data_IF_806296033012
#
_entry.id   IF_806296033012
#
_cell.length_a   1.000
_cell.length_b   1.000
_cell.length_c   1.000
_cell.angle_alpha   90.00
_cell.angle_beta   90.00
_cell.angle_gamma   90.00
#
_symmetry.space_group_name_H-M   'P 1'
#
loop_
_entity.id
_entity.type
_entity.pdbx_description
1 polymer ?
#
# COMPACT_ATOMS: atom_id res chain seq x y z
N UNK A 1 42.30 5.51 6.05
CA UNK A 1 40.80 5.13 7.11
C UNK A 1 39.83 4.89 6.35
N UNK A 2 39.90 3.55 6.55
CA UNK A 2 38.64 2.82 6.50
C UNK A 2 37.37 2.93 6.89
N UNK A 3 36.78 3.77 5.82
CA UNK A 3 35.12 3.58 6.54
C UNK A 3 34.45 2.47 6.67
N UNK A 4 33.85 1.86 7.85
CA UNK A 4 33.35 0.90 8.26
C UNK A 4 31.98 1.08 8.19
N UNK A 5 31.38 0.91 7.24
CA UNK A 5 30.21 0.30 6.78
C UNK A 5 29.56 -0.42 7.92
N UNK A 6 28.66 -0.08 9.36
CA UNK A 6 28.31 -1.27 9.99
C UNK A 6 26.60 -0.87 8.96
N UNK A 7 26.85 -2.37 8.54
CA UNK A 7 25.14 -2.54 8.16
C UNK A 7 24.78 -3.34 9.20
N UNK A 8 24.19 -2.23 9.91
CA UNK A 8 22.63 -2.85 10.69
C UNK A 8 22.25 -3.43 10.30
N UNK A 9 21.84 -5.23 10.28
CA UNK A 9 21.11 -5.79 10.62
C UNK A 9 20.09 -6.07 11.22
N UNK A 10 19.06 -5.08 11.86
CA UNK A 10 18.45 -5.55 12.17
C UNK A 10 17.30 -5.87 12.08
N UNK A 11 17.46 -7.43 12.85
CA UNK A 11 17.07 -9.16 12.77
C UNK A 11 15.76 -8.56 13.59
N UNK A 12 14.35 -8.41 12.70
CA UNK A 12 13.26 -8.28 12.97
C UNK A 12 12.47 -9.58 14.28
N UNK A 13 13.02 -9.45 15.69
CA UNK A 13 12.55 -10.29 16.57
C UNK A 13 11.68 -10.89 16.31
N UNK A 14 10.98 -10.40 16.30
CA UNK A 14 9.47 -10.35 15.89
C UNK A 14 9.14 -11.17 14.67
N UNK A 15 9.13 -11.23 13.58
CA UNK A 15 9.10 -12.19 12.69
C UNK A 15 9.44 -13.49 12.75
N UNK A 16 10.55 -13.43 13.65
CA UNK A 16 11.07 -15.03 13.77
C UNK A 16 10.16 -15.73 14.74
N UNK A 17 9.79 -15.13 15.75
CA UNK A 17 9.00 -15.68 17.04
C UNK A 17 7.60 -16.16 16.37
N UNK A 18 6.87 -15.66 15.50
CA UNK A 18 5.82 -16.25 15.14
C UNK A 18 6.07 -17.55 13.40
N UNK A 19 7.19 -17.05 13.30
CA UNK A 19 7.53 -18.68 12.11
C UNK A 19 8.06 -19.77 13.23
N UNK A 20 8.35 -19.80 14.42
CA UNK A 20 9.04 -20.43 15.10
C UNK A 20 7.89 -21.44 15.58
N UNK A 21 6.35 -20.34 15.80
CA UNK A 21 4.98 -21.44 15.93
C UNK A 21 4.55 -22.46 15.11
N UNK A 22 5.09 -22.06 14.05
CA UNK A 22 4.56 -22.40 12.70
C UNK A 22 5.38 -24.11 12.22
N UNK A 23 6.49 -23.88 12.78
CA UNK A 23 7.91 -24.25 12.56
C UNK A 23 7.29 -25.87 12.16
N UNK A 24 6.65 -26.51 13.28
CA UNK A 24 5.91 -27.74 13.02
C UNK A 24 4.89 -28.30 12.31
N UNK A 25 4.42 -27.38 11.57
CA UNK A 25 2.59 -27.74 10.42
C UNK A 25 3.12 -26.92 9.44
N UNK A 26 2.17 -27.99 8.85
CA UNK A 26 2.32 -27.25 7.58
C UNK A 26 1.56 -25.93 7.32
N UNK A 27 2.96 -24.99 6.99
CA UNK A 27 2.73 -23.64 6.98
C UNK A 27 2.36 -23.28 5.49
N UNK A 28 1.83 -22.03 5.93
CA UNK A 28 1.18 -21.34 4.22
C UNK A 28 2.77 -20.71 3.39
N UNK A 29 2.28 -20.51 2.18
CA UNK A 29 3.44 -20.37 1.78
C UNK A 29 2.94 -18.46 0.97
N UNK A 30 3.34 -17.36 2.02
CA UNK A 30 2.76 -16.20 2.25
C UNK A 30 3.70 -15.77 0.63
N UNK A 31 2.75 -14.92 -0.02
CA UNK A 31 3.26 -14.26 -1.38
C UNK A 31 3.79 -12.55 -0.65
N UNK A 32 4.50 -11.51 -1.11
CA UNK A 32 4.68 -9.97 -1.11
C UNK A 32 5.01 -9.75 0.12
N UNK A 33 5.71 -10.91 0.40
CA UNK A 33 6.43 -10.09 2.12
C UNK A 33 5.02 -10.76 3.09
N UNK A 34 4.34 -11.22 3.11
CA UNK A 34 3.52 -11.32 4.17
C UNK A 34 4.03 -12.62 5.15
N UNK A 35 3.77 -13.04 6.25
CA UNK A 35 4.29 -14.30 6.74
C UNK A 35 3.03 -15.06 7.50
N UNK A 36 2.84 -16.27 8.23
CA UNK A 36 2.57 -16.99 8.43
C UNK A 36 1.45 -16.53 9.77
N UNK A 37 0.10 -16.85 9.81
CA UNK A 37 -0.27 -16.70 11.37
C UNK A 37 -0.02 -17.52 11.98
N UNK A 38 0.19 -16.82 13.51
CA UNK A 38 0.92 -17.39 14.70
C UNK A 38 0.02 -18.56 15.24
N UNK A 39 -1.68 -18.13 15.27
CA UNK A 39 -2.17 -18.92 15.33
C UNK A 39 -3.47 -20.42 14.26
N UNK A 40 -3.00 -19.83 13.38
CA UNK A 40 -3.55 -20.34 11.94
C UNK A 40 -2.19 -20.51 11.13
N UNK A 41 -1.79 -20.98 10.99
CA UNK A 41 -0.46 -21.41 10.29
C UNK A 41 -0.47 -21.37 8.33
N UNK A 42 -2.28 -22.28 8.42
CA UNK A 42 -2.27 -22.28 6.84
C UNK A 42 -2.87 -20.76 6.21
N UNK A 43 -2.64 -19.52 7.02
CA UNK A 43 -3.20 -18.16 6.47
C UNK A 43 -1.73 -17.33 6.96
N UNK A 44 -1.88 -16.24 6.20
CA UNK A 44 -0.92 -15.36 6.34
C UNK A 44 -1.29 -13.92 6.58
N UNK A 45 -0.11 -13.31 7.53
CA UNK A 45 -0.45 -12.03 7.78
C UNK A 45 0.11 -10.88 6.94
N UNK A 46 -0.86 -10.08 6.38
CA UNK A 46 -0.23 -9.03 5.13
C UNK A 46 -0.13 -8.05 5.02
N UNK A 47 0.86 -7.43 4.46
CA UNK A 47 1.63 -6.26 4.27
C UNK A 47 0.05 -5.29 3.69
N UNK A 48 0.05 -3.86 4.42
CA UNK A 48 -1.00 -3.27 4.04
C UNK A 48 -0.99 -3.29 1.97
N UNK A 49 -2.17 -3.28 1.72
CA UNK A 49 -2.53 -2.64 0.43
C UNK A 49 -2.63 -4.51 -0.27
N UNK A 50 -2.12 -5.42 0.53
CA UNK A 50 -2.40 -7.18 0.22
C UNK A 50 -2.89 -7.77 1.33
N UNK A 51 -3.77 -8.77 0.03
CA UNK A 51 -5.01 -9.73 1.06
C UNK A 51 -5.17 -11.15 0.32
N UNK A 52 -6.12 -11.58 0.80
CA UNK A 52 -6.45 -13.03 0.80
C UNK A 52 -4.94 -13.94 1.88
N UNK A 53 -5.79 -15.06 1.56
CA UNK A 53 -5.40 -16.42 2.78
C UNK A 53 -3.68 -16.13 2.24
N UNK A 54 -3.48 -16.00 1.64
CA UNK A 54 -1.55 -16.02 1.01
C UNK A 54 -1.08 -14.25 0.53
N UNK A 55 -1.57 -13.44 0.94
CA UNK A 55 -1.61 -12.08 0.24
C UNK A 55 -0.91 -12.02 -1.17
N UNK A 56 -1.44 -13.46 -2.11
CA UNK A 56 -1.42 -12.63 -3.18
C UNK A 56 -2.80 -11.76 -4.37
N UNK A 57 -4.03 -11.62 -3.44
CA UNK A 57 -4.89 -10.85 -4.00
C UNK A 57 -5.00 -9.35 -2.92
N UNK A 58 -5.73 -8.48 -3.71
CA UNK A 58 -6.27 -7.11 -3.29
C UNK A 58 -6.71 -7.30 -2.03
N UNK A 59 -6.67 -6.37 -1.18
CA UNK A 59 -7.63 -6.69 -0.18
C UNK A 59 -9.43 -6.44 -0.32
N UNK A 60 -9.93 -7.10 0.30
CA UNK A 60 -11.41 -7.14 0.12
C UNK A 60 -12.39 -5.94 0.55
N UNK A 61 -11.75 -5.58 -0.01
CA UNK A 61 -12.79 -3.76 0.27
C UNK A 61 -14.03 -3.49 -0.43
N UNK A 62 -15.00 -2.76 0.04
CA UNK A 62 -15.88 -2.30 -0.92
C UNK A 62 -16.04 -1.32 -1.40
N UNK A 63 -14.96 -0.84 -2.12
CA UNK A 63 -14.28 0.07 -3.19
C UNK A 63 -12.66 -0.37 -3.12
N UNK A 64 -12.40 0.31 -4.36
CA UNK A 64 -10.57 -0.07 -5.24
C UNK A 64 -11.39 -1.28 -6.32
N UNK A 65 -9.94 -1.36 -6.77
CA UNK A 65 -10.21 -2.40 -8.19
C UNK A 65 -8.52 -2.96 -8.63
N UNK A 66 -8.60 -3.59 -9.34
CA UNK A 66 -7.37 -4.11 -10.02
C UNK A 66 -7.36 -3.28 -11.51
N UNK A 67 -6.31 -2.97 -11.43
CA UNK A 67 -6.03 -1.89 -13.25
C UNK A 67 -4.98 -1.92 -13.87
N UNK A 68 -5.30 -2.22 -14.82
CA UNK A 68 -4.20 -2.60 -15.93
C UNK A 68 -3.68 -1.28 -16.84
N UNK A 69 -2.47 -1.00 -16.43
CA UNK A 69 -1.94 0.07 -16.97
C UNK A 69 -1.62 -0.14 -18.22
N UNK A 70 -1.38 1.01 -18.90
CA UNK A 70 -0.37 0.97 -20.46
C UNK A 70 0.35 2.10 -20.73
N UNK A 71 0.77 2.15 -21.66
CA UNK A 71 1.92 3.20 -22.33
C UNK A 71 1.29 4.75 -21.74
N UNK A 72 0.03 4.73 -22.64
CA UNK A 72 -0.93 5.85 -22.04
C UNK A 72 -1.09 5.87 -20.61
N UNK A 73 -1.15 7.69 -19.96
CA UNK A 73 -1.84 7.87 -18.91
C UNK A 73 -3.63 7.39 -18.65
N UNK A 74 -3.52 6.96 -17.83
CA UNK A 74 -4.92 6.52 -17.40
C UNK A 74 -5.31 7.26 -16.08
N UNK A 75 -6.61 8.00 -15.91
CA UNK A 75 -6.70 8.37 -14.58
C UNK A 75 -7.00 7.73 -13.43
N UNK A 76 -6.93 7.48 -12.69
CA UNK A 76 -7.80 6.89 -11.51
C UNK A 76 -8.07 8.00 -10.21
N UNK A 77 -9.51 8.40 -10.39
CA UNK A 77 -10.11 9.67 -9.17
C UNK A 77 -11.19 8.51 -8.80
N UNK A 78 -10.73 9.00 -7.09
CA UNK A 78 -12.14 7.82 -6.06
C UNK A 78 -12.27 9.30 -5.16
N UNK A 79 -13.13 9.26 -4.76
CA UNK A 79 -13.73 9.93 -3.22
C UNK A 79 -14.12 9.26 -2.09
N UNK A 80 -14.19 9.78 -0.91
CA UNK A 80 -14.41 9.05 0.17
C UNK A 80 -15.55 10.28 1.04
N UNK A 81 -16.50 9.81 1.64
CA UNK A 81 -17.20 10.92 2.49
C UNK A 81 -17.98 10.23 3.80
N UNK A 82 -17.92 10.73 4.84
CA UNK A 82 -18.57 10.52 6.39
C UNK A 82 -18.05 9.10 6.74
N UNK A 83 -16.51 8.88 6.91
CA UNK A 83 -16.31 7.71 7.07
C UNK A 83 -16.62 7.68 8.78
N UNK A 84 -17.16 6.68 9.09
CA UNK A 84 -17.32 6.13 10.51
C UNK A 84 -16.16 5.74 10.78
N UNK A 85 -14.83 6.69 11.51
CA UNK A 85 -13.73 5.36 12.01
C UNK A 85 -14.25 4.72 12.84
N UNK A 86 -15.35 4.19 13.95
CA UNK A 86 -15.27 3.49 14.74
C UNK A 86 -15.41 1.75 14.28
N UNK A 87 -16.13 2.05 12.63
CA UNK A 87 -16.62 1.10 11.98
C UNK A 87 -15.25 -0.24 11.41
N UNK A 88 -14.34 0.65 11.88
CA UNK A 88 -12.92 -0.08 10.87
C UNK A 88 -11.83 -0.10 12.26
N UNK A 89 -11.50 -1.06 12.27
CA UNK A 89 -10.02 -1.55 13.52
C UNK A 89 -9.07 -0.90 13.55
N UNK A 90 -8.42 -0.42 12.76
CA UNK A 90 -7.46 0.78 12.40
C UNK A 90 -7.87 2.09 12.41
N UNK A 91 -9.55 2.16 12.59
CA UNK A 91 -9.84 3.72 12.29
C UNK A 91 -10.17 4.25 11.25
N UNK A 92 -9.67 3.65 9.84
CA UNK A 92 -9.98 4.41 8.32
C UNK A 92 -10.63 3.34 7.18
N UNK A 93 -11.47 4.04 6.83
CA UNK A 93 -11.97 3.34 5.44
C UNK A 93 -11.06 3.40 4.75
N UNK A 94 -11.09 2.27 3.22
CA UNK A 94 -10.05 2.31 2.49
C UNK A 94 -10.45 1.48 1.10
N UNK A 95 -9.70 2.30 0.21
CA UNK A 95 -10.10 1.81 -0.92
C UNK A 95 -8.80 1.21 -1.56
N UNK A 96 -8.52 -0.19 -1.59
CA UNK A 96 -7.21 -0.79 -2.06
C UNK A 96 -7.11 -0.83 -3.69
N UNK A 97 -6.57 0.13 -4.50
CA UNK A 97 -6.31 -0.43 -5.92
C UNK A 97 -4.99 -1.33 -5.95
N UNK A 98 -4.77 -2.07 -7.14
CA UNK A 98 -3.79 -2.72 -7.69
C UNK A 98 -3.61 -2.33 -9.21
N UNK A 99 -2.39 -1.30 -9.22
CA UNK A 99 -2.07 -0.94 -10.57
C UNK A 99 -1.47 -2.01 -11.30
N UNK A 100 -1.39 -2.57 -12.37
CA UNK A 100 -0.71 -3.87 -12.75
C UNK A 100 -0.18 -3.76 -14.13
N UNK A 101 0.81 -4.15 -14.45
CA UNK A 101 1.80 -4.04 -15.50
C UNK A 101 2.21 -5.20 -16.06
N UNK A 102 2.86 -5.39 -17.41
CA UNK A 102 3.54 -6.99 -17.88
C UNK A 102 4.83 -6.91 -17.15
N UNK A 103 5.39 -8.14 -16.72
CA UNK A 103 6.58 -8.19 -15.98
C UNK A 103 7.47 -7.42 -16.83
N UNK A 104 8.55 -7.07 -16.14
CA UNK A 104 9.53 -6.60 -16.78
C UNK A 104 9.39 -5.45 -17.41
N UNK A 105 8.43 -4.25 -16.52
CA UNK A 105 8.04 -3.12 -16.98
C UNK A 105 7.82 -2.32 -15.48
N UNK A 106 8.05 -1.10 -15.60
CA UNK A 106 7.97 0.00 -14.28
C UNK A 106 5.90 0.21 -14.45
N UNK A 107 5.76 1.07 -13.45
CA UNK A 107 4.54 1.67 -13.03
C UNK A 107 4.92 3.24 -12.93
N UNK A 108 4.23 4.85 -14.00
CA UNK A 108 4.88 5.67 -13.15
C UNK A 108 2.87 6.22 -12.91
N UNK A 109 3.02 6.48 -11.70
CA UNK A 109 2.05 7.30 -10.83
C UNK A 109 2.00 8.58 -10.42
N UNK A 110 1.11 9.31 -11.06
CA UNK A 110 1.32 11.27 -11.29
C UNK A 110 0.66 11.51 -10.19
N UNK A 111 0.78 12.35 -9.14
CA UNK A 111 -0.46 12.91 -8.07
C UNK A 111 -1.28 14.26 -9.13
N UNK A 112 -2.38 13.93 -9.43
CA UNK A 112 -2.70 15.05 -9.90
C UNK A 112 -3.76 16.37 -9.14
N UNK A 113 -4.31 15.41 -8.58
CA UNK A 113 -5.34 16.50 -6.94
C UNK A 113 -5.47 15.54 -5.88
N UNK A 114 -4.97 16.11 -4.83
CA UNK A 114 -4.85 16.05 -3.23
C UNK A 114 -6.00 17.35 -2.45
N UNK A 115 -7.28 16.15 -2.38
CA UNK A 115 -8.12 17.13 -1.60
C UNK A 115 -8.82 16.24 -0.16
N UNK A 116 -7.71 16.02 0.65
CA UNK A 116 -8.14 15.13 1.77
C UNK A 116 -9.08 16.31 2.33
N UNK A 117 -9.94 15.19 3.69
CA UNK A 117 -10.84 15.71 4.29
C UNK A 117 -10.11 16.13 5.87
N UNK A 118 -10.35 16.80 6.39
CA UNK A 118 -9.92 17.05 8.05
C UNK A 118 -8.51 17.84 7.83
N UNK A 119 -8.02 17.70 9.02
CA UNK A 119 -6.42 18.71 9.19
C UNK A 119 -5.44 18.10 8.91
N UNK A 120 -4.92 18.59 7.46
CA UNK A 120 -4.00 18.07 6.90
C UNK A 120 -2.34 18.22 8.08
N UNK A 121 -1.42 16.94 7.99
CA UNK A 121 -0.61 16.73 8.98
C UNK A 121 0.59 16.17 8.35
N UNK A 122 1.50 16.56 8.98
CA UNK A 122 3.04 15.32 8.98
C UNK A 122 2.59 13.88 8.90
N UNK A 123 3.22 13.14 7.97
CA UNK A 123 2.48 11.88 8.41
C UNK A 123 0.68 11.54 7.90
N UNK A 124 0.50 12.45 7.02
CA UNK A 124 -1.20 12.20 6.74
C UNK A 124 -2.60 11.59 7.29
N UNK A 125 -2.13 11.94 8.92
CA UNK A 125 -3.16 11.11 10.03
C UNK A 125 -4.62 11.00 9.68
N UNK A 126 -5.17 12.17 9.05
CA UNK A 126 -6.58 12.50 8.96
C UNK A 126 -7.35 11.40 7.97
N UNK A 127 -6.74 11.77 6.52
CA UNK A 127 -6.67 11.48 4.90
C UNK A 127 -5.70 11.45 3.84
N UNK A 128 -5.70 10.48 2.73
CA UNK A 128 -5.06 10.18 2.36
C UNK A 128 -4.58 9.50 1.21
N UNK A 129 -3.37 9.13 0.43
CA UNK A 129 -3.27 8.14 -0.85
C UNK A 129 -1.90 7.60 0.03
N UNK A 130 -1.60 6.43 0.38
CA UNK A 130 -0.42 5.82 -0.02
C UNK A 130 -0.10 5.23 -1.27
N UNK A 131 1.11 4.88 -2.05
CA UNK A 131 1.72 4.47 -2.98
C UNK A 131 2.32 3.60 -2.67
N UNK A 132 2.88 2.56 -2.82
CA UNK A 132 3.74 1.83 -2.85
C UNK A 132 4.48 1.20 -3.95
N UNK A 133 5.46 2.57 -4.33
CA UNK A 133 6.45 2.20 -5.47
C UNK A 133 7.85 1.59 -4.90
N UNK A 134 7.81 1.52 -3.56
CA UNK A 134 9.61 1.14 -3.07
C UNK A 134 9.33 -0.32 -3.60
N UNK A 135 10.61 -0.53 -3.71
CA UNK A 135 11.36 -1.96 -4.03
C UNK A 135 10.39 -2.97 -2.73
N UNK A 136 10.74 -2.61 -1.44
CA UNK A 136 10.09 -3.37 -0.55
C UNK A 136 8.83 -2.94 -0.27
N UNK A 137 8.14 -3.47 -0.16
CA UNK A 137 6.91 -3.36 -0.75
C UNK A 137 5.98 -3.72 1.18
N UNK A 138 6.46 -4.70 1.97
CA UNK A 138 6.72 -4.49 3.33
C UNK A 138 6.10 -3.77 4.05
N UNK A 139 7.30 -2.91 3.87
CA UNK A 139 7.43 -1.52 4.25
C UNK A 139 6.32 -0.34 3.86
N UNK A 140 5.30 0.23 4.41
CA UNK A 140 4.41 1.63 4.43
C UNK A 140 4.99 2.39 3.83
N UNK A 141 3.96 2.51 1.90
CA UNK A 141 4.40 3.21 1.20
C UNK A 141 4.20 4.63 1.80
N UNK A 142 4.87 5.83 0.63
CA UNK A 142 4.55 7.17 0.09
C UNK A 142 3.26 7.38 0.31
N UNK A 143 3.15 8.68 1.77
CA UNK A 143 2.13 8.89 1.95
C UNK A 143 1.80 10.24 1.40
N UNK A 144 0.87 10.57 0.83
CA UNK A 144 0.69 12.18 0.45
C UNK A 144 -0.86 12.32 0.71
N UNK A 145 -1.00 14.18 1.17
CA UNK A 145 -1.91 14.69 1.12
C UNK A 145 -1.95 16.12 1.32
N UNK A 146 -1.13 16.29 0.84
CA UNK A 146 -0.54 17.98 1.21
C UNK A 146 -0.49 18.17 -0.64
N UNK A 147 -1.33 19.57 -0.85
CA UNK A 147 -1.48 20.23 -2.52
C UNK A 147 0.02 20.42 -3.06
N UNK A 148 0.92 20.70 -2.48
CA UNK A 148 2.43 20.66 -3.15
C UNK A 148 2.64 19.69 -3.50
N UNK A 149 2.62 18.52 -3.28
CA UNK A 149 2.36 17.20 -3.80
C UNK A 149 2.18 16.88 -5.29
N UNK A 150 1.04 17.89 -5.95
CA UNK A 150 0.51 17.76 -7.06
C UNK A 150 1.69 17.57 -8.03
N UNK A 151 1.62 17.18 -9.10
CA UNK A 151 2.23 17.04 -10.22
C UNK A 151 3.58 16.57 -9.76
N UNK A 152 3.96 15.41 -8.87
CA UNK A 152 4.73 14.51 -8.38
C UNK A 152 4.62 13.16 -8.93
N UNK A 153 5.64 12.93 -9.80
CA UNK A 153 5.76 11.44 -10.21
C UNK A 153 6.15 10.25 -9.42
N UNK A 154 5.90 9.03 -9.10
CA UNK A 154 6.54 7.96 -8.27
C UNK A 154 6.71 7.24 -9.57
N UNK A 155 8.22 6.49 -9.50
CA UNK A 155 8.08 5.63 -10.70
C UNK A 155 8.50 4.06 -9.25
N UNK A 156 7.50 2.53 -9.56
CA UNK A 156 7.67 1.76 -9.81
C UNK A 156 9.09 0.76 -9.66
N UNK A 157 9.18 -0.01 -8.54
CA UNK A 157 10.73 -1.31 -8.87
C UNK A 157 9.89 -2.64 -9.24
N UNK A 158 8.83 -2.27 -9.27
CA UNK A 158 7.76 -3.76 -9.86
C UNK A 158 7.03 -3.31 -10.71
N UNK A 159 5.75 -4.24 -11.28
CA UNK A 159 5.11 -4.20 -11.96
C UNK A 159 3.66 -4.51 -11.38
N UNK A 160 3.98 -4.18 -10.43
CA UNK A 160 2.72 -4.05 -9.21
C UNK A 160 2.43 -3.12 -8.58
N UNK A 161 1.78 -2.01 -8.28
CA UNK A 161 1.57 -1.03 -7.89
C UNK A 161 0.60 -0.99 -6.60
N UNK A 162 0.50 -1.06 -5.20
CA UNK A 162 -1.07 -1.01 -4.30
C UNK A 162 -0.53 0.07 -4.15
N UNK A 163 -2.11 0.88 -4.49
CA UNK A 163 -2.28 2.40 -3.95
C UNK A 163 -3.35 2.26 -3.15
N UNK A 164 -3.79 2.92 -2.12
CA UNK A 164 -4.03 2.65 -0.79
C UNK A 164 -4.96 4.02 -0.45
N UNK A 165 -6.10 4.45 -1.06
CA UNK A 165 -6.47 5.86 -0.24
C UNK A 165 -7.43 5.37 0.76
N UNK A 166 -6.60 6.28 1.95
CA UNK A 166 -8.07 6.42 3.31
C UNK A 166 -8.07 7.41 3.62
N UNK A 167 -9.29 7.17 4.58
CA UNK A 167 -9.73 8.30 5.31
C UNK A 167 -9.78 7.89 6.43
N UNK A 168 -10.39 8.71 7.44
CA UNK A 168 -10.91 8.69 9.03
C UNK A 168 -11.76 9.80 9.20
N UNK A 169 -11.69 10.90 8.28
CA UNK A 169 -12.36 12.01 9.11
C UNK A 169 -13.96 12.14 8.47
N UNK A 170 -14.52 11.92 10.14
CA UNK A 170 -15.92 11.79 10.18
C UNK A 170 -17.29 12.89 9.26
N UNK A 171 -16.08 14.04 8.85
CA UNK A 171 -16.57 15.22 7.91
C UNK A 171 -15.93 15.49 6.86
N UNK A 172 -16.11 16.06 5.92
CA UNK A 172 -16.18 16.54 4.79
C UNK A 172 -15.83 15.33 3.75
N UNK A 173 -15.07 15.78 2.38
CA UNK A 173 -14.81 14.79 1.50
C UNK A 173 -13.85 14.82 1.52
N UNK A 174 -13.08 13.43 1.03
CA UNK A 174 -12.15 13.13 0.82
C UNK A 174 -11.98 12.70 -1.26
N UNK A 175 -10.97 13.74 -1.59
CA UNK A 175 -11.24 12.85 -3.10
C UNK A 175 -9.57 12.79 -3.47
N UNK A 176 -8.90 12.02 -4.06
CA UNK A 176 -8.12 11.81 -5.12
C UNK A 176 -7.85 11.63 -6.22
N UNK A 177 -7.21 12.22 -7.00
CA UNK A 177 -6.80 11.81 -8.75
C UNK A 177 -5.25 11.90 -8.66
N UNK A 178 -4.88 10.66 -9.54
CA UNK A 178 -3.75 10.00 -9.94
C UNK A 178 -4.03 10.09 -11.50
N UNK A 179 -3.00 9.99 -11.33
CA UNK A 179 -2.32 9.05 -13.11
C UNK A 179 -1.57 8.32 -13.42
N UNK A 180 -1.70 7.23 -14.32
CA UNK A 180 -0.82 6.32 -14.29
C UNK A 180 -0.49 5.30 -15.40
N UNK A 181 0.47 5.11 -15.44
CA UNK A 181 1.24 4.51 -16.93
C UNK A 181 1.87 3.33 -16.79
N UNK A 182 2.26 2.64 -17.96
CA UNK A 182 3.36 1.33 -17.92
C UNK A 182 4.92 2.34 -18.41
N UNK A 183 5.82 2.22 -18.04
CA UNK A 183 7.00 2.23 -19.00
C UNK A 183 7.83 0.75 -18.40
N UNK A 184 9.41 0.67 -19.55
CA UNK A 184 9.62 -0.63 -20.22
C UNK A 184 11.13 -0.05 -18.63
N UNK A 185 11.19 -1.23 -18.12
CA UNK A 185 12.33 -1.36 -17.13
C UNK A 185 13.82 -1.18 -17.63
#
# INVERSE_FOLDING_TARGET
>A
MQVLHIRIRIPSLIIVCFQEKCKNVRSANCTHGGFPHPRECSKCICPSGYGGPLCNQRPPDNCGKELSASTEWKPLTDMMMYVNAEDFIDGYDKCNYWIKSANNTFIAVKIKSLRPAGPVRNGCVEAGVEIKAQKNQVLTGYRFCFQEHEGLILTSYTNLVPVIFYSRSTTGISMITLEYRQGLS
#
